data_IF_415180141108
#
_entry.id   IF_415180141108
#
_cell.length_a   1.000
_cell.length_b   1.000
_cell.length_c   1.000
_cell.angle_alpha   90.00
_cell.angle_beta   90.00
_cell.angle_gamma   90.00
#
_symmetry.space_group_name_H-M   'P 1'
#
loop_
_entity.id
_entity.type
_entity.pdbx_description
1 polymer ?
#
# COMPACT_ATOMS: atom_id res chain seq x y z
N UNK A 1 -7.22 1.09 5.74
CA UNK A 1 -6.55 0.90 4.70
C UNK A 1 -6.80 1.37 3.64
N UNK A 2 -6.50 1.81 2.18
CA UNK A 2 -7.06 1.54 0.86
C UNK A 2 -6.68 0.43 0.11
N UNK A 3 -7.49 -0.11 -0.54
CA UNK A 3 -7.41 -1.53 -1.06
C UNK A 3 -7.48 -1.52 -2.42
N UNK A 4 -7.37 -2.17 -3.89
CA UNK A 4 -7.21 -1.78 -5.03
C UNK A 4 -8.92 -1.87 -5.31
N UNK A 5 -9.65 -2.57 -4.54
CA UNK A 5 -11.33 -2.70 -4.67
C UNK A 5 -11.81 -1.17 -4.55
N UNK A 6 -11.25 -0.14 -3.66
CA UNK A 6 -11.75 0.58 -3.58
C UNK A 6 -12.22 1.82 -4.52
N UNK A 7 -13.34 2.28 -3.82
CA UNK A 7 -13.76 3.36 -5.52
C UNK A 7 -12.82 4.78 -4.86
N UNK A 8 -12.42 4.81 -4.05
CA UNK A 8 -11.23 5.79 -3.60
C UNK A 8 -9.85 5.74 -4.83
N UNK A 9 -9.71 4.32 -4.68
CA UNK A 9 -8.37 3.89 -5.64
C UNK A 9 -8.57 3.88 -6.37
N UNK A 10 -9.92 3.50 -6.81
CA UNK A 10 -10.13 3.47 -8.39
C UNK A 10 -10.06 5.00 -9.28
N UNK A 11 -10.86 5.55 -8.44
CA UNK A 11 -11.09 6.73 -8.90
C UNK A 11 -10.10 7.90 -8.73
N UNK A 12 -8.89 7.38 -8.02
CA UNK A 12 -7.55 8.05 -7.82
C UNK A 12 -7.10 7.41 -9.29
N UNK A 13 -6.76 6.44 -9.40
CA UNK A 13 -6.23 5.73 -10.92
C UNK A 13 -6.79 6.18 -12.26
N UNK A 14 -7.88 6.50 -11.85
CA UNK A 14 -8.64 7.22 -13.26
C UNK A 14 -8.12 8.66 -13.65
N UNK A 15 -7.68 8.97 -12.79
CA UNK A 15 -6.76 10.86 -12.21
C UNK A 15 -5.48 11.08 -12.75
N UNK A 16 -4.91 9.20 -12.24
CA UNK A 16 -3.48 9.36 -12.90
C UNK A 16 -3.49 8.52 -14.32
N UNK A 17 -4.10 8.30 -14.67
CA UNK A 17 -3.77 7.57 -15.79
C UNK A 17 -4.92 8.70 -17.07
N UNK A 18 -5.11 9.78 -16.58
CA UNK A 18 -5.35 11.08 -17.08
C UNK A 18 -7.09 11.05 -17.89
N UNK A 19 -8.10 10.23 -17.43
CA UNK A 19 -9.10 9.50 -18.04
C UNK A 19 -10.14 10.45 -17.08
N UNK A 20 -9.60 10.65 -16.25
CA UNK A 20 -10.36 11.99 -15.34
C UNK A 20 -9.39 13.04 -14.61
N UNK A 21 -10.11 13.89 -13.74
CA UNK A 21 -9.79 14.89 -13.06
C UNK A 21 -10.06 14.77 -12.13
N UNK A 22 -8.83 15.62 -10.94
CA UNK A 22 -9.37 16.13 -9.80
C UNK A 22 -10.99 17.20 -9.20
N UNK A 23 -11.85 16.60 -8.74
CA UNK A 23 -12.84 17.27 -8.97
C UNK A 23 -12.48 19.43 -8.38
N UNK A 24 -13.44 20.17 -8.95
CA UNK A 24 -12.97 21.00 -9.23
C UNK A 24 -12.68 21.96 -8.00
N UNK A 25 -13.50 21.43 -6.91
CA UNK A 25 -13.85 21.60 -5.46
C UNK A 25 -12.50 21.72 -4.88
N UNK A 26 -12.02 20.69 -5.18
CA UNK A 26 -10.70 20.28 -4.32
C UNK A 26 -9.19 20.32 -4.66
N UNK A 27 -9.26 21.55 -5.90
CA UNK A 27 -8.04 21.87 -7.07
C UNK A 27 -7.40 22.83 -5.70
N UNK A 28 -7.77 23.95 -5.50
CA UNK A 28 -6.96 24.67 -4.20
C UNK A 28 -6.21 24.21 -3.52
N UNK A 29 -7.16 23.51 -2.48
CA UNK A 29 -6.21 22.86 -1.08
C UNK A 29 -5.34 21.79 -1.63
N UNK A 30 -5.32 20.87 -2.71
CA UNK A 30 -4.60 19.68 -3.01
C UNK A 30 -2.79 20.67 -4.11
N UNK A 31 -3.64 21.61 -4.48
CA UNK A 31 -2.13 22.49 -4.71
C UNK A 31 -1.10 23.04 -3.62
N UNK A 32 -2.61 23.96 -2.87
CA UNK A 32 -1.73 23.60 -1.75
C UNK A 32 -0.97 23.25 -1.03
N UNK A 33 -1.41 21.95 -0.39
CA UNK A 33 -0.87 20.89 0.47
C UNK A 33 0.59 20.69 -0.28
N UNK A 34 0.26 20.49 -1.82
CA UNK A 34 1.44 20.21 -2.64
C UNK A 34 2.82 20.79 -2.33
N UNK A 35 2.36 22.35 -2.98
CA UNK A 35 3.21 23.43 -2.73
C UNK A 35 4.07 23.08 -1.11
N UNK A 36 2.64 23.27 -0.36
CA UNK A 36 3.67 24.00 1.43
C UNK A 36 4.25 22.70 1.84
N UNK A 37 4.11 21.41 1.45
CA UNK A 37 4.70 20.45 2.24
C UNK A 37 5.76 19.10 0.85
N UNK A 38 5.73 19.95 -0.30
CA UNK A 38 6.59 19.78 -1.22
C UNK A 38 5.98 18.23 -1.41
N UNK A 39 5.25 18.01 -1.47
CA UNK A 39 4.40 16.04 -1.98
C UNK A 39 3.44 16.29 -2.99
N UNK A 40 3.16 15.24 -4.26
CA UNK A 40 2.39 15.46 -4.88
C UNK A 40 0.95 14.70 -4.69
N UNK A 41 -0.06 15.41 -4.46
CA UNK A 41 -1.57 15.19 -3.83
C UNK A 41 -1.91 14.59 -5.68
N UNK A 42 -2.21 13.69 -5.60
CA UNK A 42 -3.67 13.05 -6.92
C UNK A 42 -5.03 13.09 -6.49
N UNK A 43 -5.57 13.17 -5.37
CA UNK A 43 -6.89 13.46 -5.45
C UNK A 43 -7.31 13.32 -3.89
N UNK A 44 -8.54 14.46 -3.30
CA UNK A 44 -8.88 14.51 -2.06
C UNK A 44 -10.70 14.40 -2.19
N UNK A 45 -10.80 13.58 -1.14
CA UNK A 45 -12.23 13.64 -0.79
C UNK A 45 -12.78 13.66 0.39
N UNK A 46 -14.12 14.61 0.50
CA UNK A 46 -14.66 14.39 1.79
C UNK A 46 -16.16 13.78 2.07
N UNK A 47 -15.69 12.99 2.85
CA UNK A 47 -16.91 12.00 3.31
C UNK A 47 -17.13 11.64 4.95
N UNK A 48 -18.08 11.22 4.99
CA UNK A 48 -18.32 10.45 6.36
C UNK A 48 -17.96 9.22 6.39
N UNK A 49 -17.26 9.12 7.62
CA UNK A 49 -17.16 7.94 8.23
C UNK A 49 -17.60 7.44 9.41
N UNK A 50 -18.43 5.90 9.54
CA UNK A 50 -18.88 5.55 10.36
C UNK A 50 -17.79 5.13 11.51
N UNK A 51 -17.79 5.87 13.23
CA UNK A 51 -17.75 5.62 14.22
C UNK A 51 -18.17 4.57 15.02
N UNK A 52 -17.99 4.39 16.30
CA UNK A 52 -18.92 3.60 16.90
C UNK A 52 -19.89 4.50 17.85
N UNK A 53 -19.87 5.23 17.37
CA UNK A 53 -20.75 6.50 17.65
C UNK A 53 -21.34 7.85 17.23
N UNK A 54 -21.57 7.84 15.98
CA UNK A 54 -21.55 9.27 14.70
C UNK A 54 -20.70 8.76 14.04
N UNK A 55 -21.19 9.52 12.70
CA UNK A 55 -20.99 10.03 11.61
C UNK A 55 -20.04 10.78 11.59
N UNK A 56 -18.61 10.92 11.19
CA UNK A 56 -17.39 12.07 11.20
C UNK A 56 -16.76 12.17 9.97
N UNK A 57 -17.06 13.85 9.66
CA UNK A 57 -16.28 13.72 8.19
C UNK A 57 -14.94 13.75 8.10
N UNK A 58 -14.33 13.34 7.52
CA UNK A 58 -13.18 12.96 6.64
C UNK A 58 -12.36 14.00 5.75
N UNK A 59 -11.56 14.38 5.57
CA UNK A 59 -10.71 15.21 4.42
C UNK A 59 -9.95 13.63 4.08
N UNK A 60 -9.87 13.13 3.37
CA UNK A 60 -8.85 12.16 2.95
C UNK A 60 -8.04 12.52 1.54
N UNK A 61 -6.86 12.67 2.12
CA UNK A 61 -5.76 13.21 1.19
C UNK A 61 -5.03 11.97 0.39
N UNK A 62 -4.92 12.23 -0.89
CA UNK A 62 -4.42 10.49 -1.58
C UNK A 62 -3.02 11.09 -2.24
N UNK A 63 -1.82 10.67 -1.91
CA UNK A 63 -0.53 11.15 -2.07
C UNK A 63 0.13 10.17 -2.80
N UNK A 64 0.94 10.51 -4.21
CA UNK A 64 1.37 9.96 -5.36
C UNK A 64 2.31 8.84 -4.47
N UNK A 65 2.92 8.86 -3.95
CA UNK A 65 4.05 8.28 -3.43
C UNK A 65 4.55 8.10 -2.20
N UNK A 66 4.89 6.69 -1.75
CA UNK A 66 5.13 6.29 -0.49
C UNK A 66 5.82 7.26 0.56
N UNK A 67 6.79 8.05 -0.28
CA UNK A 67 7.78 8.74 0.78
C UNK A 67 6.91 10.19 1.11
N UNK A 68 6.18 10.92 -0.02
CA UNK A 68 5.50 11.70 0.51
C UNK A 68 4.30 11.34 1.50
N UNK A 69 3.62 10.18 1.47
CA UNK A 69 2.60 9.40 1.96
C UNK A 69 3.52 9.92 3.91
N UNK A 70 4.51 9.41 3.62
CA UNK A 70 5.07 9.00 5.29
C UNK A 70 5.51 10.33 5.82
N UNK A 71 5.74 11.55 5.08
CA UNK A 71 6.32 13.04 5.24
C UNK A 71 4.91 13.61 6.50
N UNK A 72 3.73 13.20 6.59
CA UNK A 72 2.61 12.98 7.33
C UNK A 72 2.73 12.45 8.63
N UNK A 73 3.44 11.61 8.95
CA UNK A 73 3.52 10.69 10.37
C UNK A 73 5.09 10.76 10.73
N UNK A 74 4.97 10.87 12.17
CA UNK A 74 6.03 10.98 12.97
C UNK A 74 6.47 9.58 13.22
N UNK A 75 5.76 8.45 13.14
CA UNK A 75 5.93 7.34 13.19
C UNK A 75 4.59 6.10 12.92
N UNK A 76 5.19 5.13 12.94
CA UNK A 76 4.03 4.25 12.05
C UNK A 76 2.66 4.57 12.71
N UNK A 77 2.02 4.30 12.27
CA UNK A 77 0.46 4.74 12.42
C UNK A 77 0.20 6.24 13.22
N UNK A 78 1.20 7.29 13.64
CA UNK A 78 1.08 8.23 14.14
C UNK A 78 1.33 9.65 13.52
N UNK A 79 -0.01 10.12 12.58
CA UNK A 79 0.15 11.55 12.36
C UNK A 79 0.98 12.58 12.77
N UNK A 80 1.85 13.54 11.91
CA UNK A 80 1.79 14.77 12.69
C UNK A 80 0.85 15.99 12.85
N UNK A 81 0.96 16.28 14.07
CA UNK A 81 -0.50 16.55 14.56
C UNK A 81 -0.48 17.97 13.67
N UNK A 82 0.77 18.81 13.55
CA UNK A 82 1.06 20.03 13.71
C UNK A 82 0.47 20.24 11.83
N UNK A 83 1.19 19.24 11.21
CA UNK A 83 1.03 19.12 9.51
C UNK A 83 -0.63 18.86 9.44
N UNK A 84 -1.41 18.54 10.45
CA UNK A 84 -2.89 17.84 10.14
C UNK A 84 -3.55 19.11 10.62
N UNK A 85 -3.25 19.93 11.60
CA UNK A 85 -4.11 20.65 11.84
C UNK A 85 -4.00 22.05 11.26
N UNK A 86 -2.40 22.31 10.38
CA UNK A 86 -2.36 23.16 9.45
C UNK A 86 -2.78 22.65 8.25
N UNK A 87 -3.49 21.81 7.80
CA UNK A 87 -4.06 21.63 6.30
C UNK A 87 -5.75 21.82 7.20
N UNK A 88 -6.41 21.10 8.24
CA UNK A 88 -7.40 21.31 8.50
C UNK A 88 -7.69 23.20 8.49
N UNK A 89 -7.13 23.82 9.08
CA UNK A 89 -7.64 25.28 9.24
C UNK A 89 -7.33 25.60 7.66
N UNK A 90 -6.14 24.86 6.68
CA UNK A 90 -6.53 25.97 5.42
C UNK A 90 -7.60 25.76 5.00
N UNK A 91 -8.21 24.21 4.82
CA UNK A 91 -9.61 23.84 4.75
C UNK A 91 -10.84 24.71 4.95
N UNK A 92 -10.58 24.81 6.19
CA UNK A 92 -11.72 25.12 7.00
C UNK A 92 -11.94 26.65 5.97
N UNK A 93 -10.95 27.58 6.37
CA UNK A 93 -10.66 29.33 6.05
C UNK A 93 -10.85 29.33 4.38
N UNK A 94 -10.99 28.45 3.24
CA UNK A 94 -11.24 28.71 1.96
C UNK A 94 -12.43 28.07 1.65
N UNK A 95 -12.71 27.03 2.01
CA UNK A 95 -14.49 26.50 1.79
C UNK A 95 -15.35 27.65 2.69
N UNK A 96 -14.72 28.71 3.49
CA UNK A 96 -16.11 28.80 4.58
C UNK A 96 -17.34 28.19 4.76
N UNK A 97 -15.97 26.70 5.67
CA UNK A 97 -17.01 25.50 5.98
C UNK A 97 -17.84 26.02 6.98
N UNK A 98 -19.39 25.09 6.38
CA UNK A 98 -20.86 25.28 7.39
C UNK A 98 -20.11 25.42 9.03
N UNK A 99 -20.80 25.77 9.87
CA UNK A 99 -20.93 25.20 11.49
C UNK A 99 -21.07 23.91 11.56
N UNK A 100 -21.95 23.11 10.89
CA UNK A 100 -21.81 21.32 10.66
C UNK A 100 -20.94 20.60 10.19
N UNK A 101 -19.63 21.33 9.41
CA UNK A 101 -18.24 20.64 9.84
C UNK A 101 -17.53 20.70 10.72
N UNK A 102 -17.72 22.18 11.06
CA UNK A 102 -16.98 22.31 12.64
C UNK A 102 -17.52 21.40 13.73
N UNK A 103 -18.73 21.37 13.90
CA UNK A 103 -19.65 20.57 14.66
C UNK A 103 -19.50 19.09 14.67
N UNK A 104 -18.97 18.80 14.04
CA UNK A 104 -18.76 17.27 13.87
C UNK A 104 -17.04 16.46 13.77
N UNK A 105 -16.64 17.43 14.41
CA UNK A 105 -15.09 17.70 14.19
C UNK A 105 -14.14 16.39 12.91
N UNK A 106 -14.52 17.10 12.23
CA UNK A 106 -13.96 16.81 10.84
C UNK A 106 -11.89 16.65 11.18
N UNK A 107 -11.85 15.59 10.37
CA UNK A 107 -10.42 14.99 10.95
C UNK A 107 -9.81 14.52 9.29
N UNK A 108 -8.25 14.54 9.70
CA UNK A 108 -8.11 14.25 7.97
C UNK A 108 -7.36 12.76 8.06
N UNK A 109 -7.21 11.99 7.14
CA UNK A 109 -6.34 10.95 6.43
C UNK A 109 -5.51 10.77 5.38
N UNK A 110 -4.47 10.30 5.52
CA UNK A 110 -3.78 10.08 4.03
C UNK A 110 -3.99 8.76 3.06
N UNK A 111 -3.95 8.36 2.02
CA UNK A 111 -3.31 7.45 1.55
C UNK A 111 -2.20 7.30 0.30
N UNK A 112 -1.88 6.59 0.46
CA UNK A 112 -0.59 5.90 -0.41
C UNK A 112 -0.95 5.19 -1.56
N UNK A 113 -0.84 6.18 -3.09
CA UNK A 113 -1.24 5.12 -4.06
C UNK A 113 -0.64 4.50 -4.82
N UNK A 114 0.90 4.81 -4.24
CA UNK A 114 1.71 3.73 -4.98
C UNK A 114 1.90 2.73 -4.02
N UNK A 115 1.50 2.43 -3.00
CA UNK A 115 1.82 1.42 -2.38
C UNK A 115 0.61 0.52 -2.74
N UNK A 116 -0.69 0.88 -2.85
CA UNK A 116 -1.92 0.35 -3.22
C UNK A 116 -1.89 -0.18 -4.88
N UNK A 117 -1.42 0.45 -5.58
CA UNK A 117 -0.86 -0.08 -7.01
C UNK A 117 0.17 -0.79 -7.14
N UNK A 118 1.00 -0.97 -6.21
CA UNK A 118 1.79 -2.30 -6.03
C UNK A 118 1.02 -3.29 -5.44
N UNK A 119 -0.23 -3.52 -4.48
CA UNK A 119 -0.83 -4.31 -3.89
C UNK A 119 -1.66 -5.01 -5.54
N UNK A 120 -2.30 -3.86 -5.95
CA UNK A 120 -2.82 -4.03 -6.82
C UNK A 120 -2.26 -5.02 -8.44
N UNK A 121 -0.87 -4.80 -8.63
CA UNK A 121 -0.01 -5.48 -9.00
C UNK A 121 0.58 -7.36 -8.83
N UNK A 122 0.24 -7.54 -7.87
CA UNK A 122 0.19 -8.95 -6.62
C UNK A 122 -1.04 -9.23 -7.24
N UNK A 123 -1.86 -8.94 -6.85
CA UNK A 123 -3.39 -9.32 -7.15
C UNK A 123 -3.71 -9.79 -8.43
N UNK A 124 -2.95 -9.09 -9.62
CA UNK A 124 -3.51 -9.73 -10.89
C UNK A 124 -2.34 -10.79 -11.21
N UNK A 125 -0.77 -11.18 -10.67
CA UNK A 125 -0.65 -12.45 -10.49
C UNK A 125 -1.39 -13.55 -10.63
N UNK A 126 -0.99 -14.44 -11.93
CA UNK A 126 -2.41 -16.02 -12.39
C UNK A 126 -1.17 -17.00 -11.36
N UNK A 127 -1.80 -17.89 -11.42
CA UNK A 127 -1.29 -19.19 -10.78
C UNK A 127 -0.25 -19.88 -11.34
N UNK A 128 -0.22 -19.56 -12.85
CA UNK A 128 0.65 -20.03 -13.58
C UNK A 128 1.67 -19.25 -13.38
N UNK A 129 1.60 -17.97 -13.50
CA UNK A 129 3.09 -17.16 -13.25
C UNK A 129 3.51 -17.69 -11.97
N UNK A 130 2.99 -17.78 -10.93
CA UNK A 130 3.67 -18.64 -9.82
C UNK A 130 4.42 -19.62 -10.02
N UNK A 131 3.48 -20.32 -10.68
CA UNK A 131 4.36 -21.76 -10.94
C UNK A 131 5.29 -21.42 -11.61
N UNK A 132 5.95 -20.79 -12.32
CA UNK A 132 6.40 -20.24 -13.42
C UNK A 132 8.25 -19.96 -12.65
N UNK A 133 7.34 -19.31 -11.31
CA UNK A 133 8.68 -19.05 -10.52
C UNK A 133 9.25 -20.01 -9.80
N UNK A 134 8.35 -21.24 -9.34
CA UNK A 134 8.67 -22.43 -8.66
C UNK A 134 9.74 -22.70 -9.27
N UNK A 135 9.37 -23.27 -10.54
CA UNK A 135 10.19 -23.84 -11.32
C UNK A 135 11.84 -23.37 -11.57
N UNK A 136 12.21 -21.88 -11.67
CA UNK A 136 13.17 -21.39 -11.39
C UNK A 136 13.96 -21.86 -9.86
N UNK A 137 13.39 -21.91 -9.08
CA UNK A 137 14.01 -22.40 -7.66
C UNK A 137 14.41 -23.67 -7.80
N UNK A 138 14.05 -24.63 -8.66
CA UNK A 138 14.10 -26.01 -8.08
C UNK A 138 13.21 -26.83 -7.02
N UNK A 139 11.65 -26.82 -7.41
CA UNK A 139 10.76 -27.40 -7.19
C UNK A 139 10.18 -27.80 -6.16
N UNK A 140 11.34 -29.25 -5.97
CA UNK A 140 11.33 -30.08 -5.46
C UNK A 140 11.39 -29.64 -3.41
N UNK A 141 11.78 -28.77 -3.44
CA UNK A 141 11.91 -28.42 -1.75
C UNK A 141 11.26 -27.22 -1.29
N UNK A 142 10.64 -26.50 -2.33
CA UNK A 142 9.60 -25.69 -2.03
C UNK A 142 8.40 -26.15 -1.76
N UNK A 143 7.52 -25.85 -0.45
CA UNK A 143 6.17 -25.95 -0.14
C UNK A 143 5.21 -25.08 -0.80
N UNK A 144 5.59 -23.67 -0.73
CA UNK A 144 4.49 -22.71 -1.22
C UNK A 144 5.46 -20.96 -1.25
N UNK A 145 4.74 -20.31 -2.42
CA UNK A 145 5.32 -19.37 -2.05
C UNK A 145 3.82 -17.95 -1.93
N UNK A 146 3.49 -17.34 -0.97
CA UNK A 146 3.04 -16.34 -0.68
C UNK A 146 2.94 -15.17 -0.74
N UNK A 147 2.08 -14.45 -1.40
CA UNK A 147 2.19 -12.65 -1.20
C UNK A 147 1.18 -12.00 -0.45
N UNK A 148 2.10 -11.30 -0.14
CA UNK A 148 0.98 -10.10 0.92
C UNK A 148 1.71 -8.87 0.82
N UNK A 149 1.10 -7.72 -0.06
CA UNK A 149 1.65 -6.88 -0.05
C UNK A 149 3.13 -7.27 -1.11
N UNK A 150 3.79 -5.85 -0.74
CA UNK A 150 5.08 -6.11 -1.52
C UNK A 150 6.13 -7.24 -0.64
N UNK A 151 5.50 -7.71 -0.04
CA UNK A 151 6.40 -8.92 0.15
C UNK A 151 5.75 -10.38 -0.39
N UNK A 152 7.31 -11.09 -0.59
CA UNK A 152 7.14 -12.50 -1.00
C UNK A 152 7.39 -13.63 -0.11
N UNK A 153 6.91 -14.42 0.79
CA UNK A 153 7.77 -15.49 1.56
C UNK A 153 7.73 -16.74 0.46
N UNK A 154 8.92 -17.08 0.61
CA UNK A 154 8.78 -18.43 0.02
C UNK A 154 9.19 -19.16 1.14
N UNK A 155 8.59 -20.52 1.12
CA UNK A 155 8.12 -21.58 2.46
C UNK A 155 8.93 -22.96 1.72
N UNK A 156 10.09 -23.35 2.42
CA UNK A 156 10.39 -24.53 2.00
C UNK A 156 9.72 -25.45 3.01
N UNK A 157 9.88 -26.88 2.59
CA UNK A 157 9.26 -27.91 3.23
C UNK A 157 9.56 -28.04 4.71
N UNK A 158 11.41 -27.61 5.02
CA UNK A 158 11.82 -27.85 6.22
C UNK A 158 12.79 -26.65 6.46
N UNK A 159 13.05 -26.59 8.08
CA UNK A 159 13.81 -25.35 7.86
C UNK A 159 15.33 -25.51 7.26
N UNK A 160 16.03 -27.17 7.42
CA UNK A 160 16.92 -27.03 7.56
C UNK A 160 17.44 -26.40 5.97
N UNK A 161 16.52 -26.39 5.16
CA UNK A 161 16.77 -25.98 4.24
C UNK A 161 16.91 -24.29 3.58
N UNK A 162 16.75 -23.77 4.77
CA UNK A 162 16.97 -22.35 4.85
C UNK A 162 18.62 -22.17 5.03
N UNK A 163 18.71 -23.03 6.29
CA UNK A 163 20.09 -22.78 6.98
C UNK A 163 21.32 -23.50 5.75
N UNK A 164 20.92 -24.36 4.80
CA UNK A 164 21.95 -25.16 4.41
C UNK A 164 21.93 -24.19 2.68
N UNK A 165 21.10 -24.07 2.28
CA UNK A 165 21.50 -23.40 1.01
C UNK A 165 21.94 -22.15 0.87
N UNK A 166 22.39 -21.64 -0.20
CA UNK A 166 22.73 -20.42 -0.49
C UNK A 166 21.41 -19.19 -0.58
N UNK A 167 21.08 -19.15 0.74
CA UNK A 167 19.80 -18.20 1.00
C UNK A 167 19.60 -16.70 0.24
N UNK A 168 21.08 -16.60 -0.08
CA UNK A 168 21.17 -14.92 -0.64
C UNK A 168 21.12 -15.17 -2.27
N UNK A 169 21.69 -16.26 -2.55
CA UNK A 169 21.77 -16.74 -4.02
C UNK A 169 19.94 -16.90 -4.86
N UNK A 170 19.00 -17.58 -3.73
CA UNK A 170 18.00 -18.07 -3.88
C UNK A 170 17.21 -16.87 -3.58
N UNK A 171 17.31 -15.90 -2.99
CA UNK A 171 16.67 -14.97 -2.73
C UNK A 171 16.80 -13.30 -3.69
N UNK A 172 18.00 -13.70 -4.76
CA UNK A 172 18.41 -12.82 -6.02
C UNK A 172 17.19 -13.41 -6.85
N UNK A 173 17.43 -14.46 -7.29
CA UNK A 173 16.78 -15.32 -8.54
C UNK A 173 15.61 -14.86 -8.01
N UNK A 174 15.12 -15.66 -7.26
CA UNK A 174 13.25 -15.03 -7.37
C UNK A 174 13.04 -13.56 -7.10
N UNK A 175 13.88 -13.07 -6.29
CA UNK A 175 13.78 -11.02 -6.47
C UNK A 175 13.70 -11.09 -8.13
N UNK A 176 14.24 -11.18 -8.95
CA UNK A 176 14.59 -11.34 -10.39
C UNK A 176 13.44 -11.47 -10.92
N UNK A 177 12.91 -12.94 -11.34
CA UNK A 177 11.86 -13.87 -11.76
C UNK A 177 10.49 -12.86 -10.76
N UNK A 178 10.24 -12.79 -9.99
CA UNK A 178 9.01 -12.16 -9.48
C UNK A 178 9.03 -10.69 -10.04
N UNK A 179 9.75 -9.61 -9.83
CA UNK A 179 9.93 -8.37 -9.96
C UNK A 179 9.83 -8.41 -11.90
N UNK A 180 10.41 -9.37 -12.98
CA UNK A 180 10.00 -9.94 -14.37
C UNK A 180 8.35 -9.96 -14.54
N UNK A 181 7.57 -10.97 -13.71
CA UNK A 181 6.16 -11.22 -13.56
C UNK A 181 5.40 -10.16 -13.28
N UNK A 182 5.77 -9.41 -11.94
CA UNK A 182 5.18 -8.11 -11.88
C UNK A 182 5.47 -6.79 -12.22
N UNK A 183 6.38 -6.74 -13.29
CA UNK A 183 6.57 -5.56 -13.87
C UNK A 183 5.24 -5.15 -15.12
N UNK A 184 5.11 -6.28 -15.54
CA UNK A 184 4.07 -6.51 -16.46
C UNK A 184 2.64 -6.04 -15.94
N UNK A 185 2.18 -6.03 -14.81
CA UNK A 185 1.29 -5.65 -14.17
C UNK A 185 1.41 -4.19 -13.78
N UNK A 186 2.93 -3.43 -13.38
CA UNK A 186 3.11 -1.92 -13.19
C UNK A 186 2.56 -1.18 -14.41
N UNK A 187 1.71 -0.54 -14.26
CA UNK A 187 0.92 0.24 -15.05
C UNK A 187 1.91 1.66 -14.78
N UNK A 188 2.47 1.67 -13.44
CA UNK A 188 2.57 3.70 -13.28
C UNK A 188 4.26 3.55 -13.37
N UNK A 189 4.92 2.28 -13.31
CA UNK A 189 6.16 2.10 -13.26
C UNK A 189 7.16 2.19 -11.71
N UNK A 190 6.28 1.69 -10.66
CA UNK A 190 6.53 2.35 -9.32
C UNK A 190 7.09 1.07 -8.92
N UNK A 191 7.34 -0.25 -9.53
CA UNK A 191 7.75 -1.40 -8.88
C UNK A 191 9.53 -0.82 -9.14
N UNK A 192 10.35 -0.93 -8.80
CA UNK A 192 12.06 -1.92 -8.90
C UNK A 192 12.30 -2.65 -7.84
N UNK A 193 13.07 -3.30 -8.39
CA UNK A 193 13.69 -4.58 -7.91
C UNK A 193 14.18 -4.74 -5.91
N UNK A 194 14.56 -3.26 -5.85
CA UNK A 194 14.67 -2.87 -4.37
C UNK A 194 13.87 -2.74 -3.47
N UNK A 195 12.70 -2.50 -3.97
CA UNK A 195 11.41 -2.37 -3.23
C UNK A 195 10.28 -3.63 -2.81
N UNK A 196 10.89 -5.02 -3.56
CA UNK A 196 10.83 -6.41 -3.35
C UNK A 196 11.53 -6.72 -2.00
N UNK A 197 10.62 -7.51 -1.00
CA UNK A 197 11.51 -7.92 0.07
C UNK A 197 11.19 -9.72 0.13
N UNK A 198 11.89 -10.38 -0.27
CA UNK A 198 11.83 -11.94 -0.38
C UNK A 198 12.33 -12.56 1.15
N UNK A 199 11.16 -13.18 1.75
CA UNK A 199 11.42 -13.76 3.03
C UNK A 199 11.32 -14.98 2.47
N UNK A 200 11.45 -15.77 3.70
CA UNK A 200 12.26 -17.22 3.37
C UNK A 200 11.74 -18.03 4.48
N UNK A 201 10.77 -18.76 4.81
CA UNK A 201 10.41 -19.45 5.60
C UNK A 201 9.98 -20.94 5.45
N UNK A 202 9.48 -21.81 6.36
CA UNK A 202 9.25 -23.03 6.12
C UNK A 202 8.21 -23.97 6.64
N UNK A 203 7.34 -24.51 6.03
CA UNK A 203 6.31 -25.11 6.59
C UNK A 203 6.43 -25.90 8.04
N UNK A 204 7.49 -26.34 8.23
CA UNK A 204 8.09 -27.00 9.64
C UNK A 204 7.93 -25.48 10.99
N UNK A 205 7.96 -24.71 10.56
CA UNK A 205 8.22 -22.85 11.54
C UNK A 205 6.43 -23.24 11.17
N UNK A 206 5.88 -22.97 10.13
CA UNK A 206 4.19 -22.88 9.90
C UNK A 206 3.42 -23.24 10.29
N UNK A 207 3.90 -24.99 10.79
CA UNK A 207 3.23 -25.85 11.36
C UNK A 207 3.59 -25.90 13.12
N UNK A 208 4.52 -25.90 13.34
CA UNK A 208 5.27 -25.74 14.96
C UNK A 208 4.75 -24.54 15.71
N UNK A 209 4.57 -23.47 14.96
CA UNK A 209 5.01 -22.50 15.47
C UNK A 209 3.25 -21.52 15.18
N UNK A 210 3.09 -21.81 14.20
CA UNK A 210 1.93 -20.98 13.62
C UNK A 210 0.63 -21.99 13.57
N UNK A 211 0.63 -23.13 13.83
CA UNK A 211 -0.49 -24.03 14.22
C UNK A 211 -1.05 -24.30 12.63
N UNK A 212 -0.35 -24.01 11.70
CA UNK A 212 -0.97 -24.11 10.51
C UNK A 212 -2.04 -23.13 9.93
N UNK A 213 -1.52 -21.82 10.66
CA UNK A 213 -2.81 -20.93 10.64
C UNK A 213 -1.93 -19.23 9.94
N UNK A 214 -2.63 -19.38 8.96
CA UNK A 214 -2.52 -17.43 8.21
C UNK A 214 -2.44 -16.75 8.97
N UNK A 215 -3.65 -16.74 10.05
CA UNK A 215 -3.99 -15.77 10.64
C UNK A 215 -2.69 -15.92 11.85
N UNK A 216 -2.28 -16.61 12.55
CA UNK A 216 -1.18 -16.62 13.42
C UNK A 216 0.16 -16.10 12.68
N UNK A 217 -0.03 -16.29 11.50
CA UNK A 217 1.27 -16.38 10.62
C UNK A 217 1.56 -14.84 10.47
N UNK A 218 0.22 -13.68 9.90
CA UNK A 218 0.71 -12.56 9.92
C UNK A 218 0.15 -11.56 10.97
N UNK A 219 0.13 -12.10 12.02
CA UNK A 219 -0.04 -11.50 13.07
C UNK A 219 1.03 -11.10 13.93
#
# INVERSE_FOLDING_TARGET
MLSPSDKEYIQTKKIKQGLSSLKQDFFEIALWISKEFNVKVINVFLDDVNTNHSKRPRLYVILENTSDYNKFYRSPFIHDSKKTKRILNHFLNIYNASPLINERDLFISFGDFEKIAIDECVLKISTNEIEAIKNIIGNRKIWLTTNFSSYITIFFYEERHIKTENVEEIKEVVRKGYYEVLKKHDEFDYLTVDKLNINLDSKENFDNNFQSSWFYYYR
#
